data_IF_829293220300
#
_entry.id   IF_829293220300
#
_cell.length_a   1.000
_cell.length_b   1.000
_cell.length_c   1.000
_cell.angle_alpha   90.00
_cell.angle_beta   90.00
_cell.angle_gamma   90.00
#
_symmetry.space_group_name_H-M   'P 1'
#
loop_
_entity.id
_entity.type
_entity.pdbx_description
1 polymer ?
#
# COMPACT_ATOMS: atom_id res chain seq x y z
N UNK A 1 15.45 -2.81 -22.71
CA UNK A 1 14.54 -1.66 -22.77
C UNK A 1 13.31 -2.47 -22.50
N UNK A 2 13.00 -3.82 -22.75
CA UNK A 2 11.10 -3.90 -22.81
C UNK A 2 10.76 -4.70 -21.65
N UNK A 3 11.47 -4.69 -20.68
CA UNK A 3 11.27 -5.17 -19.33
C UNK A 3 11.75 -4.15 -18.05
N UNK A 4 12.21 -3.46 -18.65
CA UNK A 4 12.23 -2.07 -18.01
C UNK A 4 11.09 -1.20 -17.89
N UNK A 5 10.53 -1.18 -19.09
CA UNK A 5 9.02 -0.38 -19.37
C UNK A 5 7.88 -1.27 -18.49
N UNK A 6 7.79 -2.62 -18.58
CA UNK A 6 6.57 -3.47 -18.13
C UNK A 6 6.71 -3.65 -16.77
N UNK A 7 8.34 -3.16 -15.97
CA UNK A 7 7.90 -3.71 -14.55
C UNK A 7 7.93 -1.76 -14.25
N UNK A 8 7.94 -1.19 -14.92
CA UNK A 8 7.54 0.29 -14.33
C UNK A 8 5.92 0.42 -14.77
N UNK A 9 5.24 0.26 -15.57
CA UNK A 9 3.76 -0.18 -15.74
C UNK A 9 3.16 -0.64 -14.65
N UNK A 10 3.76 -1.94 -14.43
CA UNK A 10 3.53 -2.83 -13.11
C UNK A 10 3.37 -2.41 -11.88
N UNK A 11 4.65 -1.40 -11.63
CA UNK A 11 4.36 -0.49 -10.39
C UNK A 11 3.70 0.09 -10.50
N UNK A 12 3.42 1.40 -11.49
CA UNK A 12 2.42 2.34 -11.59
C UNK A 12 0.83 1.58 -11.22
N UNK A 13 0.64 0.74 -12.29
CA UNK A 13 -0.82 -0.41 -11.77
C UNK A 13 -0.95 -0.43 -10.72
N UNK A 14 -0.16 -1.17 -9.69
CA UNK A 14 -0.28 -1.38 -8.11
C UNK A 14 -0.36 0.17 -7.20
N UNK A 15 0.56 1.04 -7.82
CA UNK A 15 0.39 2.33 -7.07
C UNK A 15 -0.85 2.68 -6.86
N UNK A 16 -1.71 3.13 -8.55
CA UNK A 16 -3.00 3.41 -9.05
C UNK A 16 -4.04 2.40 -7.93
N UNK A 17 -3.93 1.14 -8.13
CA UNK A 17 -4.85 0.47 -7.14
C UNK A 17 -5.09 0.18 -5.79
N UNK A 18 -3.86 1.40 -5.05
CA UNK A 18 -4.21 1.42 -3.73
C UNK A 18 -4.88 2.98 -3.82
N UNK A 19 -5.36 4.13 -4.58
CA UNK A 19 -6.42 4.74 -4.47
C UNK A 19 -7.65 4.05 -4.29
N UNK A 20 -8.20 2.54 -4.54
CA UNK A 20 -9.21 1.90 -4.06
C UNK A 20 -9.50 1.35 -2.77
N UNK A 21 -8.54 1.46 -1.87
CA UNK A 21 -8.25 1.16 -0.55
C UNK A 21 -9.39 1.74 0.36
N UNK A 22 -9.91 3.18 0.35
CA UNK A 22 -10.86 3.67 1.20
C UNK A 22 -12.28 3.33 0.59
N UNK A 23 -12.51 2.62 -0.94
CA UNK A 23 -13.37 2.15 -1.35
C UNK A 23 -13.83 0.66 -1.06
N UNK A 24 -12.85 0.31 -0.52
CA UNK A 24 -12.89 -1.28 0.00
C UNK A 24 -13.79 -1.28 1.47
N UNK A 25 -14.65 -2.52 1.82
CA UNK A 25 -15.22 -2.96 3.01
C UNK A 25 -14.26 -2.11 4.43
N UNK A 26 -14.90 -1.55 4.92
CA UNK A 26 -14.52 -1.24 6.12
C UNK A 26 -14.24 -1.75 7.47
N UNK A 27 -13.51 -1.54 8.42
CA UNK A 27 -13.26 -2.89 9.66
C UNK A 27 -14.60 -2.07 10.73
N UNK A 28 -15.32 -3.00 10.91
CA UNK A 28 -16.78 -2.68 11.86
C UNK A 28 -16.29 -3.17 12.56
N UNK A 29 -16.53 -2.45 14.29
CA UNK A 29 -16.88 -2.97 15.66
C UNK A 29 -18.03 -3.60 15.83
N UNK A 30 -18.29 -4.64 16.24
CA UNK A 30 -20.14 -5.36 16.68
C UNK A 30 -19.78 -5.22 18.35
N UNK A 31 -20.94 -4.53 19.12
CA UNK A 31 -21.48 -4.77 20.59
C UNK A 31 -21.50 -6.00 20.64
N UNK A 32 -20.84 -6.59 21.86
CA UNK A 32 -21.54 -8.09 22.34
C UNK A 32 -22.35 -8.01 23.14
N UNK A 33 -22.99 -7.19 23.37
CA UNK A 33 -24.03 -6.90 24.25
C UNK A 33 -25.42 -6.51 23.31
N UNK A 34 -26.59 -6.75 23.45
CA UNK A 34 -27.66 -6.08 22.76
C UNK A 34 -27.98 -5.08 24.12
N UNK A 35 -27.69 -4.07 23.68
CA UNK A 35 -28.21 -2.60 24.34
C UNK A 35 -29.36 -2.07 24.32
N UNK A 36 -30.22 -2.35 25.58
CA UNK A 36 -31.50 -2.32 25.84
C UNK A 36 -32.00 -0.73 24.95
N UNK A 37 -31.47 0.00 24.30
CA UNK A 37 -31.73 1.50 24.16
C UNK A 37 -31.15 1.08 22.46
N UNK A 38 -31.77 0.81 21.65
CA UNK A 38 -32.36 1.55 20.30
C UNK A 38 -30.95 2.06 19.32
N UNK A 39 -29.69 1.97 19.76
CA UNK A 39 -28.71 2.78 19.06
C UNK A 39 -28.35 1.54 18.29
N UNK A 40 -28.00 1.79 17.16
CA UNK A 40 -26.76 1.00 16.37
C UNK A 40 -25.48 0.77 16.97
N UNK A 41 -25.43 -0.58 17.28
CA UNK A 41 -24.37 -1.59 18.14
C UNK A 41 -23.30 -1.74 17.00
N UNK A 42 -23.40 -0.89 16.18
CA UNK A 42 -22.06 -1.18 15.09
C UNK A 42 -21.22 -0.05 14.81
N UNK A 43 -19.73 0.26 15.17
CA UNK A 43 -19.06 1.27 14.84
C UNK A 43 -18.47 1.02 13.53
N UNK A 44 -18.03 2.16 12.62
CA UNK A 44 -17.79 2.24 11.70
C UNK A 44 -16.45 3.06 11.68
N UNK A 45 -15.16 2.37 11.62
CA UNK A 45 -13.92 3.58 11.60
C UNK A 45 -13.46 3.57 10.51
N UNK A 46 -12.78 4.66 9.91
CA UNK A 46 -11.58 4.36 8.75
C UNK A 46 -11.03 3.96 9.20
N UNK A 47 -10.11 2.64 9.30
CA UNK A 47 -8.88 2.47 9.95
C UNK A 47 -7.12 3.09 9.38
N UNK A 48 -6.32 3.48 10.09
CA UNK A 48 -5.39 3.91 9.28
C UNK A 48 -4.60 3.80 8.27
N UNK A 49 -4.49 2.38 7.86
CA UNK A 49 -4.69 2.10 6.70
C UNK A 49 -5.13 2.65 5.41
N UNK A 50 -6.20 3.21 5.99
CA UNK A 50 -7.29 3.48 4.58
C UNK A 50 -6.82 4.49 3.61
N UNK A 51 -6.54 5.48 4.47
CA UNK A 51 -5.44 6.84 4.20
C UNK A 51 -4.17 6.72 3.98
N UNK A 52 -3.46 5.42 4.08
CA UNK A 52 -1.47 5.18 3.84
C UNK A 52 -1.62 5.30 2.64
N UNK A 53 -2.79 3.98 2.38
CA UNK A 53 -2.21 3.32 1.21
C UNK A 53 -2.19 4.30 -0.04
N UNK A 54 -3.48 4.98 -0.39
CA UNK A 54 -3.56 5.93 -1.44
C UNK A 54 -2.22 7.46 -1.32
N UNK A 55 -2.04 7.49 -0.07
CA UNK A 55 -0.90 8.42 0.04
C UNK A 55 0.36 7.59 -0.50
N UNK A 56 1.01 6.77 0.05
CA UNK A 56 1.90 5.93 -0.79
C UNK A 56 1.82 5.66 -2.04
N UNK A 57 0.41 5.43 -2.89
CA UNK A 57 -0.04 5.54 -4.44
C UNK A 57 0.31 6.77 -4.90
N UNK A 58 0.63 8.11 -4.05
CA UNK A 58 0.68 9.08 -5.02
C UNK A 58 2.05 9.33 -4.77
N UNK A 59 2.96 8.89 -3.85
CA UNK A 59 4.21 9.71 -3.62
C UNK A 59 5.04 8.62 -4.66
N UNK A 60 4.68 7.19 -5.15
CA UNK A 60 4.93 6.48 -5.90
C UNK A 60 5.18 6.50 -7.40
N UNK A 61 3.90 7.54 -7.57
CA UNK A 61 3.36 7.52 -8.89
C UNK A 61 4.55 9.02 -9.34
N UNK A 62 4.33 9.62 -8.45
CA UNK A 62 5.48 10.94 -8.46
C UNK A 62 6.58 10.74 -8.48
N UNK A 63 7.36 9.79 -7.47
CA UNK A 63 8.72 9.58 -7.51
C UNK A 63 9.05 8.47 -9.08
N UNK A 64 8.33 7.72 -9.48
CA UNK A 64 8.08 6.89 -10.63
C UNK A 64 8.46 8.27 -11.84
N UNK A 65 7.51 8.70 -12.09
CA UNK A 65 7.27 9.93 -12.82
C UNK A 65 8.33 11.12 -13.31
N UNK A 66 8.71 11.31 -12.16
CA UNK A 66 10.11 12.59 -11.22
C UNK A 66 10.82 11.59 -11.97
N UNK A 67 11.70 10.17 -11.32
CA UNK A 67 12.57 9.91 -11.96
C UNK A 67 12.43 9.42 -13.38
N UNK A 68 11.74 9.14 -14.05
CA UNK A 68 11.35 8.86 -15.32
C UNK A 68 11.57 10.10 -16.65
N UNK A 69 11.74 11.16 -15.76
CA UNK A 69 11.77 12.54 -16.64
C UNK A 69 12.88 13.05 -16.22
N UNK A 70 13.75 12.76 -15.06
CA UNK A 70 15.15 13.38 -14.97
C UNK A 70 16.16 12.51 -16.30
N UNK A 71 15.74 11.78 -16.60
CA UNK A 71 16.65 11.34 -17.74
C UNK A 71 17.41 12.03 -18.77
N UNK A 72 18.72 12.06 -18.99
CA UNK A 72 19.68 10.51 -19.29
C UNK A 72 20.79 11.02 -18.18
N UNK A 73 20.27 11.46 -16.27
CA UNK A 73 21.05 11.23 -15.37
C UNK A 73 20.65 9.77 -14.46
N UNK A 74 21.27 8.93 -14.31
CA UNK A 74 21.33 7.57 -13.95
C UNK A 74 20.52 7.97 -12.21
N UNK A 75 21.52 8.96 -11.84
CA UNK A 75 20.75 9.47 -9.91
C UNK A 75 19.30 9.46 -10.13
N UNK A 76 18.15 10.37 -10.85
CA UNK A 76 16.91 10.45 -11.28
C UNK A 76 16.30 9.41 -10.67
N UNK A 77 16.32 8.60 -11.86
CA UNK A 77 15.77 7.35 -12.24
C UNK A 77 15.88 6.47 -11.08
N UNK A 78 17.19 6.13 -10.12
CA UNK A 78 17.31 5.67 -9.65
C UNK A 78 16.83 6.02 -7.80
N UNK A 79 17.08 7.58 -7.43
CA UNK A 79 16.23 8.49 -6.20
C UNK A 79 14.39 7.96 -6.75
N UNK A 80 13.93 7.99 -7.76
CA UNK A 80 12.48 7.77 -8.14
C UNK A 80 11.81 7.13 -7.56
N UNK A 81 12.88 5.57 -8.08
CA UNK A 81 12.61 4.21 -7.88
C UNK A 81 12.53 3.72 -6.24
N UNK A 82 13.98 4.12 -5.93
CA UNK A 82 14.11 3.99 -4.42
C UNK A 82 12.42 4.38 -3.34
N UNK A 83 12.16 5.85 -3.35
CA UNK A 83 11.24 6.43 -3.32
C UNK A 83 9.96 5.87 -3.19
N UNK A 84 9.76 5.37 -4.85
CA UNK A 84 8.44 4.79 -4.83
C UNK A 84 8.62 2.69 -4.25
N UNK A 85 9.50 2.51 -4.05
CA UNK A 85 10.05 1.00 -3.60
C UNK A 85 9.59 1.03 -1.97
N UNK A 86 9.99 2.78 -1.27
CA UNK A 86 9.79 2.67 0.47
C UNK A 86 8.28 3.03 0.37
N UNK A 87 7.47 3.76 -0.50
CA UNK A 87 6.63 3.96 -0.19
C UNK A 87 5.09 2.76 -0.65
N UNK A 88 5.78 2.26 -1.07
CA UNK A 88 4.64 0.93 -1.68
C UNK A 88 4.91 -0.17 -0.25
N UNK A 89 6.33 -0.30 -0.27
CA UNK A 89 6.47 -0.96 1.14
C UNK A 89 5.90 -0.68 2.50
N UNK A 90 5.96 0.74 2.68
CA UNK A 90 5.53 1.45 3.45
C UNK A 90 3.34 0.99 3.85
N UNK A 91 2.98 1.12 2.59
CA UNK A 91 1.63 0.54 2.39
C UNK A 91 1.63 -0.64 2.51
N UNK A 92 2.11 -1.69 2.06
CA UNK A 92 2.14 -3.00 2.34
C UNK A 92 2.26 -3.32 3.88
N UNK A 93 3.06 -2.61 4.36
CA UNK A 93 3.37 -2.45 5.83
C UNK A 93 2.20 -2.30 6.85
N UNK A 94 1.54 -1.26 6.65
CA UNK A 94 0.25 -0.74 7.28
C UNK A 94 -0.99 -1.59 6.69
N UNK A 95 -1.00 -1.92 5.88
CA UNK A 95 -1.96 -3.00 5.04
C UNK A 95 -2.33 -3.90 6.09
N UNK A 96 -0.93 -4.57 6.09
CA UNK A 96 -0.59 -5.88 6.49
C UNK A 96 -0.91 -6.17 7.82
N UNK A 97 -0.03 -4.97 8.66
CA UNK A 97 -0.15 -5.12 10.38
C UNK A 97 -1.78 -4.72 10.81
N UNK A 98 -2.22 -3.93 10.26
CA UNK A 98 -3.41 -3.40 10.45
C UNK A 98 -4.63 -4.46 10.06
N UNK A 99 -4.21 -5.86 9.22
CA UNK A 99 -5.10 -6.71 9.52
C UNK A 99 -4.52 -8.01 10.59
N UNK A 100 -3.24 -8.23 10.72
CA UNK A 100 -2.72 -9.14 11.47
C UNK A 100 -3.38 -8.38 13.15
N UNK A 101 -2.87 -7.36 13.11
CA UNK A 101 -3.76 -6.44 14.58
C UNK A 101 -5.02 -6.75 14.23
N UNK A 102 -5.98 -6.78 13.68
CA UNK A 102 -7.16 -7.26 13.69
C UNK A 102 -7.91 -9.08 13.85
N UNK A 103 -6.62 -9.51 12.96
CA UNK A 103 -7.14 -11.27 13.25
C UNK A 103 -6.33 -11.90 14.75
N UNK A 104 -5.40 -10.74 15.45
CA UNK A 104 -5.19 -11.36 16.68
C UNK A 104 -5.81 -11.17 17.99
N UNK A 105 -6.79 -10.03 17.37
CA UNK A 105 -8.23 -10.18 18.45
C UNK A 105 -7.51 -8.26 19.26
N UNK A 106 -6.03 -8.12 18.80
CA UNK A 106 -5.58 -6.92 19.19
C UNK A 106 -6.29 -5.64 19.65
N UNK A 107 -7.22 -5.44 18.41
CA UNK A 107 -8.29 -4.35 18.23
C UNK A 107 -9.26 -4.72 19.47
N UNK A 108 -9.88 -5.84 19.79
CA UNK A 108 -11.15 -6.09 20.57
C UNK A 108 -11.17 -4.89 21.91
N UNK A 109 -11.97 -4.57 21.60
CA UNK A 109 -12.57 -3.09 22.86
C UNK A 109 -13.46 -4.09 24.06
N UNK A 110 -13.37 -3.35 24.78
CA UNK A 110 -14.25 -4.28 25.83
C UNK A 110 -15.56 -4.28 25.37
N UNK A 111 -15.97 -5.15 25.15
CA UNK A 111 -17.40 -5.39 24.76
C UNK A 111 -18.02 -5.15 23.48
N UNK A 112 -16.97 -5.27 22.62
CA UNK A 112 -16.89 -5.43 20.86
C UNK A 112 -16.12 -6.08 19.99
N UNK A 113 -16.64 -6.72 19.14
CA UNK A 113 -15.68 -8.11 18.54
C UNK A 113 -15.41 -7.30 17.33
N UNK A 114 -13.80 -7.23 16.77
CA UNK A 114 -13.92 -6.54 15.63
C UNK A 114 -13.44 -7.05 14.53
N UNK A 115 -14.57 -7.01 13.42
CA UNK A 115 -14.57 -7.60 12.23
C UNK A 115 -13.86 -6.83 10.91
N UNK A 116 -12.31 -7.45 10.55
CA UNK A 116 -11.36 -6.50 9.79
C UNK A 116 -11.35 -6.22 8.50
N UNK A 117 -11.42 -5.13 7.85
CA UNK A 117 -11.76 -5.26 6.30
C UNK A 117 -10.83 -6.71 5.47
N UNK A 118 -11.78 -6.70 4.98
CA UNK A 118 -11.13 -8.04 4.06
C UNK A 118 -10.31 -7.97 2.75
N UNK A 119 -10.39 -6.98 2.46
CA UNK A 119 -9.51 -6.54 1.54
C UNK A 119 -8.13 -5.70 1.36
N UNK A 120 -7.86 -5.47 2.95
CA UNK A 120 -6.58 -5.36 3.77
C UNK A 120 -5.53 -6.24 3.27
N UNK A 121 -5.46 -7.67 3.50
CA UNK A 121 -4.41 -8.24 2.67
C UNK A 121 -4.05 -8.29 1.26
N UNK A 122 -5.78 -8.55 0.53
CA UNK A 122 -5.04 -7.97 -1.15
C UNK A 122 -4.60 -7.00 -1.14
N UNK A 123 -4.92 -5.98 -0.80
CA UNK A 123 -4.08 -4.09 -0.68
C UNK A 123 -2.74 -4.64 -0.42
N UNK A 124 -2.42 -5.03 0.72
CA UNK A 124 -0.97 -5.38 1.05
C UNK A 124 -0.10 -6.14 0.20
N UNK A 125 -0.79 -7.07 -0.52
CA UNK A 125 -0.31 -8.20 -1.75
C UNK A 125 0.18 -7.40 -2.74
N UNK A 126 -0.87 -6.31 -3.49
CA UNK A 126 -0.71 -5.49 -4.44
C UNK A 126 0.62 -4.58 -4.00
N UNK A 127 0.52 -3.65 -2.96
CA UNK A 127 1.88 -2.92 -2.47
C UNK A 127 2.98 -3.84 -2.64
N UNK A 128 3.29 -4.71 -1.83
CA UNK A 128 4.20 -5.61 -2.08
C UNK A 128 4.91 -6.25 -3.39
N UNK A 129 4.02 -6.29 -4.12
CA UNK A 129 4.44 -6.45 -5.55
C UNK A 129 4.95 -5.42 -6.13
N UNK A 130 4.18 -4.14 -6.53
CA UNK A 130 4.97 -2.81 -7.00
C UNK A 130 6.08 -2.51 -6.12
N UNK A 131 6.34 -2.62 -5.18
CA UNK A 131 7.33 -2.06 -4.40
C UNK A 131 8.76 -4.03 -4.98
N UNK A 132 8.45 -4.63 -5.20
CA UNK A 132 9.14 -5.65 -5.52
C UNK A 132 9.65 -4.71 -6.88
N UNK A 133 8.85 -4.67 -7.95
CA UNK A 133 8.93 -4.24 -9.14
C UNK A 133 9.49 -2.58 -9.27
N UNK A 134 9.47 -1.77 -8.47
CA UNK A 134 10.35 -0.44 -8.29
C UNK A 134 11.19 -1.17 -7.98
N UNK A 135 11.88 -1.97 -6.73
CA UNK A 135 13.10 -1.98 -6.35
C UNK A 135 13.99 -2.77 -7.31
N UNK A 136 13.22 -3.67 -7.74
CA UNK A 136 14.07 -4.18 -9.31
C UNK A 136 14.91 -3.66 -10.26
N UNK A 137 14.00 -2.35 -10.19
CA UNK A 137 14.06 -1.09 -11.43
C UNK A 137 15.45 -0.44 -10.91
N UNK A 138 15.36 0.04 -9.25
CA UNK A 138 16.60 0.51 -8.96
C UNK A 138 17.47 0.23 -8.81
N UNK A 139 17.73 -1.20 -8.92
CA UNK A 139 19.11 -1.83 -8.63
C UNK A 139 19.43 -2.49 -10.23
N UNK A 140 18.28 -2.39 -10.54
CA UNK A 140 19.22 -2.66 -12.18
C UNK A 140 19.49 -0.79 -13.07
N UNK A 141 19.40 -0.50 -12.50
CA UNK A 141 20.16 1.37 -12.76
C UNK A 141 21.38 1.20 -11.88
N UNK A 142 20.92 0.93 -10.84
CA UNK A 142 22.84 0.94 -9.93
C UNK A 142 23.39 -0.25 -10.64
N UNK A 143 23.13 -0.96 -11.74
CA UNK A 143 24.62 -1.76 -11.87
C UNK A 143 25.04 -1.13 -13.12
N UNK A 144 26.29 -1.01 -13.04
CA UNK A 144 27.33 -0.23 -14.09
C UNK A 144 27.05 -1.01 -15.49
N UNK A 145 26.63 -0.51 -16.63
CA UNK A 145 26.37 -1.41 -17.96
C UNK A 145 27.78 -1.67 -17.91
N UNK A 146 28.21 -2.49 -18.24
CA UNK A 146 29.37 -3.54 -19.07
C UNK A 146 29.63 -3.07 -20.58
N UNK A 147 29.49 -2.00 -20.75
CA UNK A 147 29.63 -1.22 -21.74
C UNK A 147 29.47 0.10 -22.38
N UNK A 148 30.10 0.88 -21.77
CA UNK A 148 30.05 2.07 -22.42
C UNK A 148 31.51 2.17 -23.07
#
# INVERSE_FOLDING_TARGET
MRMEWVLRVFALVCAVLLFFAPVSGRTTWISAEPRETGGTGSIRHSAGWDWVAPLCGVVAIVGLAVGAVARPRVAGPVLGAAVATVALAGAAAAAWGHWRDAASGALDLRGFTTHPAPAAPAFALIAALGALCALVLALGWLKPGDGA
#
